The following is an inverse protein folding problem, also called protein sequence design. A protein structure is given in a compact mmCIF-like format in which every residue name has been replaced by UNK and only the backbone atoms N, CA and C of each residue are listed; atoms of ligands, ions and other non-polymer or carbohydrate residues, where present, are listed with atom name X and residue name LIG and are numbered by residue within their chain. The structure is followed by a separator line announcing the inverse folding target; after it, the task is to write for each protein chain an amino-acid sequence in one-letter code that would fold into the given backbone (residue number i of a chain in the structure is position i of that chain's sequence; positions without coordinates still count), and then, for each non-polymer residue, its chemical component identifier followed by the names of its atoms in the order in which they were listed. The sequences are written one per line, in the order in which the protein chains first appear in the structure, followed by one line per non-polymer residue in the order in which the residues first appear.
data_IF_056719815898
#
_entry.id   IF_056719815898
#
_cell.length_a   1.000
_cell.length_b   1.000
_cell.length_c   1.000
_cell.angle_alpha   90.00
_cell.angle_beta   90.00
_cell.angle_gamma   90.00
#
_symmetry.space_group_name_H-M   'P 1'
#
loop_
_entity.id
_entity.type
_entity.pdbx_description
1 polymer ?
#
# COMPACT_ATOMS: atom_id res chain seq x y z
N UNK A 1 7.38 39.33 14.60
CA UNK A 1 7.76 38.42 13.78
C UNK A 1 7.10 37.05 14.13
N UNK A 2 5.55 37.48 14.60
CA UNK A 2 4.46 36.03 14.98
C UNK A 2 3.64 35.69 13.86
N UNK A 3 3.23 36.62 12.89
CA UNK A 3 2.04 36.36 11.85
C UNK A 3 3.00 35.41 10.66
N UNK A 4 4.29 35.74 10.14
CA UNK A 4 4.88 34.81 9.03
C UNK A 4 4.56 33.25 9.19
N UNK A 5 5.38 32.58 11.16
CA UNK A 5 5.65 31.85 11.10
C UNK A 5 4.02 30.76 10.72
N UNK A 6 2.90 31.54 11.67
CA UNK A 6 1.61 31.26 11.45
C UNK A 6 1.06 30.92 9.95
N UNK A 7 1.55 31.65 8.85
CA UNK A 7 0.95 31.44 7.58
C UNK A 7 2.25 30.10 7.03
N UNK A 8 3.35 29.98 7.03
CA UNK A 8 4.53 28.51 6.59
C UNK A 8 3.91 27.81 7.51
N UNK A 9 3.69 27.69 8.47
CA UNK A 9 3.17 26.48 9.86
C UNK A 9 1.45 25.90 8.95
N UNK A 10 0.49 26.95 8.86
CA UNK A 10 -0.89 26.56 8.21
C UNK A 10 -0.65 25.66 6.81
N UNK A 11 -0.02 26.41 5.72
CA UNK A 11 0.48 25.97 4.71
C UNK A 11 1.20 24.43 4.61
N UNK A 12 1.69 24.64 5.33
CA UNK A 12 2.85 23.11 6.11
C UNK A 12 2.14 22.10 6.17
N UNK A 13 0.39 22.39 6.85
CA UNK A 13 0.05 21.21 7.89
C UNK A 13 -1.66 21.21 6.76
N UNK A 14 -1.78 22.18 6.41
CA UNK A 14 -2.63 21.76 5.06
C UNK A 14 -2.37 20.86 3.61
N UNK A 15 -0.95 20.82 3.58
CA UNK A 15 0.15 19.88 2.70
C UNK A 15 -0.28 18.65 3.04
N UNK A 16 0.15 18.35 4.38
CA UNK A 16 0.01 16.91 5.29
C UNK A 16 -0.80 16.41 5.41
N UNK A 17 -2.66 17.84 5.68
CA UNK A 17 -3.70 16.83 5.48
C UNK A 17 -4.09 16.41 4.20
N UNK A 18 -3.86 17.17 2.97
CA UNK A 18 -4.04 16.61 2.01
C UNK A 18 -3.07 15.06 0.89
N UNK A 19 -2.07 15.13 1.87
CA UNK A 19 -1.63 13.38 1.41
C UNK A 19 -1.76 13.07 2.61
N UNK A 20 -2.80 12.82 3.69
CA UNK A 20 -2.82 12.05 4.65
C UNK A 20 -4.35 11.63 4.03
N UNK A 21 -4.80 12.45 3.44
CA UNK A 21 -6.19 12.37 3.05
C UNK A 21 -6.28 11.08 1.76
N UNK A 22 -5.14 11.69 0.91
CA UNK A 22 -4.84 10.74 -0.61
C UNK A 22 -4.50 9.36 0.24
N UNK A 23 -3.38 9.49 1.34
CA UNK A 23 -3.09 8.25 1.12
C UNK A 23 -4.38 7.16 2.32
N UNK A 24 -5.30 8.23 3.31
CA UNK A 24 -6.43 7.22 3.52
C UNK A 24 -7.23 6.93 2.42
N UNK A 25 -7.58 7.39 1.54
CA UNK A 25 -7.96 7.16 0.14
C UNK A 25 -7.81 6.08 -0.86
N UNK A 26 -6.65 6.04 -0.60
CA UNK A 26 -5.45 5.11 -1.21
C UNK A 26 -5.91 3.48 -0.29
N UNK A 27 -6.01 3.96 0.64
CA UNK A 27 -6.04 2.93 1.47
C UNK A 27 -7.43 1.95 1.73
N UNK A 28 -8.62 2.94 1.74
CA UNK A 28 -9.87 2.60 1.70
C UNK A 28 -10.35 2.49 0.61
N UNK A 29 -9.51 2.36 -0.69
CA UNK A 29 -9.85 1.69 -2.10
C UNK A 29 -8.96 0.16 -2.27
N UNK A 30 -7.60 0.22 -1.40
CA UNK A 30 -6.98 -1.20 -1.25
C UNK A 30 -7.76 -1.95 -0.90
N UNK A 31 -8.51 -1.70 0.88
CA UNK A 31 -8.66 -2.60 2.09
C UNK A 31 -9.81 -3.40 0.92
N UNK A 32 -11.46 -3.35 0.60
CA UNK A 32 -12.27 -3.87 -0.62
C UNK A 32 -11.31 -4.91 -1.12
N UNK A 33 -10.42 -4.40 -2.46
CA UNK A 33 -10.18 -4.54 -3.44
C UNK A 33 -9.52 -6.01 -2.84
N UNK A 34 -8.78 -5.70 -1.75
CA UNK A 34 -7.77 -7.15 -1.37
C UNK A 34 -9.19 -7.94 -0.85
N UNK A 35 -9.72 -7.77 -0.05
CA UNK A 35 -11.06 -8.57 0.69
C UNK A 35 -11.99 -9.12 -0.99
N UNK A 36 -12.03 -8.54 -1.85
CA UNK A 36 -12.67 -9.19 -3.12
C UNK A 36 -11.53 -10.26 -3.97
N UNK A 37 -10.19 -10.25 -3.70
CA UNK A 37 -9.14 -10.74 -4.32
C UNK A 37 -9.06 -12.59 -3.77
N UNK A 38 -8.85 -12.35 -2.24
CA UNK A 38 -8.96 -13.29 -1.37
C UNK A 38 -10.37 -14.25 -1.67
N UNK A 39 -11.56 -13.22 -1.82
CA UNK A 39 -12.78 -13.86 -1.83
C UNK A 39 -13.18 -15.09 -3.27
N UNK A 40 -12.33 -14.43 -4.17
CA UNK A 40 -11.82 -15.06 -5.60
C UNK A 40 -11.16 -16.16 -5.75
N UNK A 41 -10.00 -15.98 -4.85
CA UNK A 41 -8.65 -17.03 -4.75
C UNK A 41 -8.26 -17.89 -3.96
N UNK A 42 -9.28 -18.22 -3.08
CA UNK A 42 -8.97 -18.74 -1.78
C UNK A 42 -10.03 -19.43 -1.41
N UNK A 43 -9.81 -20.80 -1.51
CA UNK A 43 -11.61 -21.88 -0.95
C UNK A 43 -12.05 -21.88 0.03
N UNK A 44 -13.18 -21.98 0.26
CA UNK A 44 -14.06 -21.11 1.84
C UNK A 44 -13.17 -22.15 2.92
N UNK A 45 -12.85 -23.07 2.72
CA UNK A 45 -12.30 -23.66 3.85
C UNK A 45 -10.66 -22.92 4.16
N UNK A 46 -10.15 -22.31 3.62
CA UNK A 46 -8.54 -21.51 4.63
C UNK A 46 -9.06 -20.23 4.06
N UNK A 47 -10.16 -18.94 3.83
CA UNK A 47 -10.13 -17.97 3.80
C UNK A 47 -9.82 -17.30 4.94
N UNK A 48 -10.66 -17.69 5.97
CA UNK A 48 -9.95 -17.61 7.24
C UNK A 48 -8.46 -16.95 7.52
N UNK A 49 -8.30 -18.42 7.25
CA UNK A 49 -6.72 -18.21 7.57
C UNK A 49 -5.74 -17.43 6.24
N UNK A 50 -6.35 -17.16 5.13
CA UNK A 50 -5.51 -16.36 4.30
C UNK A 50 -5.36 -14.94 4.49
N UNK A 51 -6.86 -14.82 4.75
CA UNK A 51 -7.66 -13.52 5.70
C UNK A 51 -6.59 -12.65 6.87
N UNK A 52 -6.51 -14.28 8.15
CA UNK A 52 -5.55 -14.23 9.03
C UNK A 52 -4.39 -13.52 8.71
N UNK A 53 -3.25 -14.32 7.90
CA UNK A 53 -2.07 -13.97 7.53
C UNK A 53 -1.62 -12.75 7.03
N UNK A 54 -2.42 -12.39 5.90
CA UNK A 54 -2.71 -10.81 5.31
C UNK A 54 -2.40 -9.68 6.53
N UNK A 55 -3.70 -10.06 7.12
CA UNK A 55 -3.99 -8.91 8.27
C UNK A 55 -2.82 -8.53 8.97
N UNK A 56 -2.20 -9.92 9.72
CA UNK A 56 -0.94 -10.15 10.55
C UNK A 56 0.15 -9.53 9.58
N UNK A 57 0.38 -9.94 8.27
CA UNK A 57 0.98 -9.22 7.27
C UNK A 57 1.42 -7.59 7.70
N UNK A 58 -0.15 -7.11 7.91
CA UNK A 58 -0.47 -5.36 8.16
C UNK A 58 0.31 -5.00 8.92
N UNK A 59 -0.02 -6.24 9.84
CA UNK A 59 -0.17 -5.69 11.21
C UNK A 59 1.27 -5.79 11.75
N UNK A 60 1.75 -6.45 11.23
CA UNK A 60 3.33 -6.71 11.67
C UNK A 60 4.14 -5.52 11.05
N UNK A 61 3.78 -5.08 9.54
CA UNK A 61 4.19 -4.14 8.69
C UNK A 61 4.63 -2.88 9.52
N UNK A 62 3.54 -2.48 10.24
CA UNK A 62 3.54 -0.98 11.08
C UNK A 62 4.54 -0.86 11.74
N UNK A 63 4.62 -1.77 12.86
CA UNK A 63 6.07 -1.60 13.97
C UNK A 63 7.20 -2.41 13.42
N UNK A 64 7.19 -3.06 12.31
CA UNK A 64 8.35 -2.93 11.15
C UNK A 64 9.12 -2.25 10.47
N UNK A 65 8.10 -1.17 9.90
CA UNK A 65 8.49 0.01 9.19
C UNK A 65 8.57 1.26 10.30
N UNK A 66 7.82 1.12 11.21
CA UNK A 66 8.44 2.20 12.63
C UNK A 66 9.43 1.87 12.73
N UNK A 67 10.39 0.45 13.28
CA UNK A 67 11.92 0.12 13.61
C UNK A 67 12.76 0.63 12.45
N UNK A 68 12.87 0.78 11.10
CA UNK A 68 13.18 1.10 10.32
C UNK A 68 13.43 2.80 9.76
N UNK A 69 12.43 2.79 9.73
CA UNK A 69 11.88 4.51 10.05
C UNK A 69 12.64 5.39 11.22
N UNK A 70 12.80 4.65 12.55
CA UNK A 70 13.44 5.17 13.59
C UNK A 70 14.84 5.10 13.53
N UNK A 71 15.63 3.88 13.08
CA UNK A 71 16.58 3.36 13.23
C UNK A 71 17.07 4.54 12.05
N UNK A 72 16.65 4.68 11.04
CA UNK A 72 17.28 5.50 9.83
C UNK A 72 17.64 6.77 10.59
N UNK A 73 16.07 7.33 11.17
CA UNK A 73 16.07 8.46 11.48
C UNK A 73 17.22 8.93 12.35
N UNK A 74 17.55 8.31 13.71
CA UNK A 74 18.72 8.39 14.51
C UNK A 74 19.98 8.38 13.86
N UNK A 75 20.26 7.42 13.13
CA UNK A 75 21.96 7.33 12.37
C UNK A 75 21.84 8.80 11.50
N UNK A 76 21.08 8.58 10.63
CA UNK A 76 21.04 10.34 9.55
C UNK A 76 20.45 11.68 10.06
N UNK A 77 19.38 11.52 9.84
CA UNK A 77 18.23 12.19 9.99
C UNK A 77 16.69 11.83 9.82
N UNK A 78 15.69 12.56 10.23
CA UNK A 78 14.30 11.95 9.99
C UNK A 78 14.25 12.54 8.08
N UNK A 79 14.96 13.12 7.94
CA UNK A 79 14.67 13.82 6.43
C UNK A 79 15.16 12.82 4.78
N UNK A 80 16.43 12.02 5.79
CA UNK A 80 16.70 11.04 5.01
C UNK A 80 16.04 9.86 5.46
N UNK A 81 15.51 9.43 6.53
CA UNK A 81 14.55 8.29 6.83
C UNK A 81 13.19 8.26 5.88
N UNK A 82 12.35 9.68 5.72
CA UNK A 82 11.30 9.72 5.01
C UNK A 82 11.97 9.58 3.25
N UNK A 83 12.71 9.95 2.42
CA UNK A 83 13.46 10.15 1.65
C UNK A 83 13.52 8.36 1.15
N UNK A 84 14.05 7.72 1.87
CA UNK A 84 14.18 6.28 2.00
C UNK A 84 13.15 5.09 2.14
N UNK A 85 12.38 5.88 2.94
CA UNK A 85 10.91 5.20 3.09
C UNK A 85 10.52 5.45 1.48
N UNK A 86 10.38 6.59 0.91
CA UNK A 86 9.40 6.88 0.16
C UNK A 86 9.94 6.10 -1.61
N UNK A 87 11.25 6.33 -0.94
CA UNK A 87 12.30 5.55 -2.47
C UNK A 87 12.04 4.20 -2.37
N UNK A 88 11.56 3.75 -1.20
CA UNK A 88 11.58 1.98 -1.02
C UNK A 88 10.30 1.91 -1.72
N UNK A 89 9.08 3.03 -0.87
CA UNK A 89 7.53 2.49 -0.89
C UNK A 89 7.12 2.78 -3.20
N UNK A 90 7.96 3.94 -2.85
CA UNK A 90 8.11 3.48 -4.72
C UNK A 90 8.54 2.57 -5.87
N UNK A 91 9.89 2.31 -5.04
CA UNK A 91 10.10 0.58 -6.03
C UNK A 91 9.88 -0.57 -5.73
N UNK A 92 8.86 -0.70 -4.90
CA UNK A 92 7.87 -1.42 -4.30
C UNK A 92 6.46 -1.67 -5.49
N UNK A 93 6.46 -0.23 -5.37
CA UNK A 93 4.89 0.00 -6.18
C UNK A 93 5.41 0.10 -8.12
N UNK A 94 5.99 0.10 -8.46
CA UNK A 94 7.03 0.21 -9.51
C UNK A 94 7.11 -1.24 -9.84
N UNK A 95 7.28 -2.45 -8.78
CA UNK A 95 8.03 -3.73 -9.16
C UNK A 95 6.35 -3.93 -9.38
N UNK A 96 5.27 -3.91 -8.25
CA UNK A 96 4.28 -3.86 -8.29
C UNK A 96 3.65 -3.97 -9.31
N UNK A 97 3.80 -2.75 -10.33
CA UNK A 97 2.75 -2.38 -12.01
C UNK A 97 3.60 -3.19 -12.78
N UNK A 98 4.87 -3.77 -12.50
CA UNK A 98 5.81 -4.38 -13.50
C UNK A 98 4.87 -5.93 -13.56
N UNK A 99 4.44 -6.46 -12.26
CA UNK A 99 4.36 -7.69 -11.83
C UNK A 99 2.53 -8.07 -12.41
N UNK A 100 1.85 -6.73 -12.19
CA UNK A 100 0.75 -6.68 -12.61
C UNK A 100 0.38 -6.50 -13.88
N UNK A 101 1.51 -6.28 -15.00
CA UNK A 101 1.15 -6.41 -16.23
C UNK A 101 1.71 -8.02 -16.57
N UNK A 102 2.09 -8.85 -15.99
CA UNK A 102 2.56 -10.08 -16.43
C UNK A 102 1.61 -10.79 -15.64
N UNK A 103 0.54 -10.53 -15.12
CA UNK A 103 -0.37 -11.64 -14.31
C UNK A 103 -1.61 -10.81 -15.22
N UNK A 104 -1.88 -10.00 -16.35
CA UNK A 104 -3.02 -9.67 -16.97
C UNK A 104 -3.47 -10.71 -18.44
N UNK A 105 -2.45 -11.08 -18.60
CA UNK A 105 -2.41 -12.39 -19.85
C UNK A 105 -2.38 -14.02 -19.94
N UNK A 106 -3.01 -14.90 -18.38
CA UNK A 106 -2.89 -15.84 -18.67
C UNK A 106 -4.26 -16.45 -18.50
N UNK A 107 -5.09 -15.88 -16.89
CA UNK A 107 -6.33 -16.34 -16.52
C UNK A 107 -7.69 -16.00 -17.02
N UNK A 108 -7.58 -15.05 -18.10
CA UNK A 108 -8.68 -14.84 -18.99
C UNK A 108 -8.96 -15.16 -20.45
N UNK A 109 -8.23 -15.93 -20.68
CA UNK A 109 -8.32 -16.95 -21.61
C UNK A 109 -8.83 -18.03 -22.29
N UNK A 110 -8.84 -18.84 -20.68
CA UNK A 110 -9.53 -20.23 -20.93
C UNK A 110 -10.93 -20.35 -20.37
N UNK A 111 -11.51 -19.76 -19.99
CA UNK A 111 -12.96 -19.44 -19.45
C UNK A 111 -13.61 -19.40 -20.58
N UNK A 112 -13.41 -18.64 -21.93
CA UNK A 112 -14.37 -18.11 -23.06
C UNK A 112 -14.23 -19.14 -24.31
N UNK A 113 -12.99 -20.32 -24.22
CA UNK A 113 -13.18 -21.07 -25.47
C UNK A 113 -13.61 -22.34 -24.89
N UNK A 114 -14.14 -22.45 -23.74
CA UNK A 114 -15.48 -23.86 -23.29
C UNK A 114 -16.80 -23.46 -23.47
N UNK A 115 -17.34 -22.45 -23.38
CA UNK A 115 -18.35 -21.50 -23.80
C UNK A 115 -19.05 -21.77 -25.18
N UNK A 116 -17.95 -21.57 -25.66
CA UNK A 116 -18.64 -21.40 -27.16
C UNK A 116 -18.30 -22.87 -28.01
N UNK A 117 -18.41 -24.15 -27.47
CA UNK A 117 -18.20 -25.39 -27.96
C UNK A 117 -19.55 -26.77 -27.23
N UNK A 118 -20.03 -26.17 -26.64
CA UNK A 118 -21.15 -26.90 -26.43
C UNK A 118 -22.57 -26.14 -26.84
#
# INVERSE_FOLDING_TARGET
MGLSSSFFLLHSSVAALGFSFVTAYLMGKINPRLATVMMRQVPEQQMGTTAGVVNLAALIGMPVGQVIFFTIANLASAHVSWIVMAGLATGLFLVLIWMSTKILDPVFTDSDQYSQKA
#
